data_IF_708736194996
#
_entry.id   IF_708736194996
#
_cell.length_a   1.000
_cell.length_b   1.000
_cell.length_c   1.000
_cell.angle_alpha   90.00
_cell.angle_beta   90.00
_cell.angle_gamma   90.00
#
_symmetry.space_group_name_H-M   'P 1'
#
loop_
_entity.id
_entity.type
_entity.pdbx_description
1 polymer ?
#
# COMPACT_ATOMS: atom_id res chain seq x y z
N UNK A 1 -5.63 35.85 6.95
CA UNK A 1 -6.78 35.06 5.89
C UNK A 1 -5.88 33.81 5.54
N UNK A 2 -5.94 32.94 6.01
CA UNK A 2 -5.30 32.04 5.15
C UNK A 2 -5.84 31.62 3.28
N UNK A 3 -4.86 31.41 2.69
CA UNK A 3 -5.08 31.68 1.14
C UNK A 3 -5.05 30.30 1.28
N UNK A 4 -5.91 29.21 0.34
CA UNK A 4 -5.79 28.27 -0.34
C UNK A 4 -4.75 28.07 -1.38
N UNK A 5 -3.58 27.42 -1.59
CA UNK A 5 -3.20 27.43 -2.39
C UNK A 5 -3.51 26.20 -3.17
N UNK A 6 -4.00 26.08 -4.59
CA UNK A 6 -3.54 25.05 -5.34
C UNK A 6 -2.42 24.77 -5.93
N UNK A 7 -1.77 23.35 -5.39
CA UNK A 7 -0.95 23.02 -5.82
C UNK A 7 -1.09 22.30 -6.76
N UNK A 8 -0.56 22.14 -7.77
CA UNK A 8 -0.43 20.59 -9.68
C UNK A 8 0.73 19.65 -8.55
N UNK A 9 0.03 18.24 -8.85
CA UNK A 9 0.64 17.30 -8.41
C UNK A 9 2.64 17.34 -9.81
N UNK A 10 3.56 16.68 -8.84
CA UNK A 10 4.45 16.35 -9.43
C UNK A 10 5.06 15.15 -9.58
N UNK A 11 4.60 14.37 -9.35
CA UNK A 11 4.88 12.61 -9.62
C UNK A 11 3.52 12.14 -9.85
N UNK A 12 3.64 10.93 -10.70
CA UNK A 12 2.25 10.23 -10.90
C UNK A 12 1.69 9.62 -9.89
N UNK A 13 0.71 8.87 -9.72
CA UNK A 13 0.31 7.74 -8.84
C UNK A 13 0.70 6.64 -9.35
N UNK A 14 0.03 5.56 -9.21
CA UNK A 14 -0.26 3.70 -9.69
C UNK A 14 1.36 3.87 -8.64
N UNK A 15 1.93 3.68 -7.90
CA UNK A 15 3.62 3.49 -7.60
C UNK A 15 3.19 3.22 -6.06
N UNK A 16 4.40 2.60 -5.34
CA UNK A 16 5.31 2.44 -4.32
C UNK A 16 5.57 3.30 -3.86
N UNK A 17 5.63 4.53 -2.65
CA UNK A 17 6.41 5.52 -2.01
C UNK A 17 7.02 5.20 -0.68
N UNK A 18 8.40 5.27 -0.66
CA UNK A 18 8.80 4.88 1.12
C UNK A 18 9.80 6.37 1.57
N UNK A 19 10.17 6.65 2.86
CA UNK A 19 10.75 7.52 3.54
C UNK A 19 12.01 7.25 3.80
N UNK A 20 13.01 7.16 3.09
CA UNK A 20 14.45 7.25 3.30
C UNK A 20 15.06 7.63 4.69
N UNK A 21 13.66 8.55 5.67
CA UNK A 21 14.67 9.34 6.36
C UNK A 21 13.89 8.61 8.01
N UNK A 22 12.60 7.72 7.66
CA UNK A 22 12.10 7.12 9.09
C UNK A 22 12.00 5.83 9.22
N UNK A 23 11.10 5.11 9.58
CA UNK A 23 10.68 3.72 10.29
C UNK A 23 10.51 3.16 8.58
N UNK A 24 10.36 1.52 8.90
CA UNK A 24 9.81 1.08 7.55
C UNK A 24 7.83 1.10 7.73
N UNK A 25 7.92 1.45 8.56
CA UNK A 25 6.01 1.65 8.58
C UNK A 25 5.72 2.96 7.54
N UNK A 26 6.43 3.85 6.93
CA UNK A 26 6.16 4.94 6.18
C UNK A 26 6.40 4.27 4.52
N UNK A 27 5.77 3.00 4.25
CA UNK A 27 5.51 2.76 3.03
C UNK A 27 4.33 2.68 2.56
N UNK A 28 3.86 2.90 1.23
CA UNK A 28 2.26 3.58 0.92
C UNK A 28 2.43 2.99 -0.72
N UNK A 29 1.17 2.88 -0.63
CA UNK A 29 0.60 2.84 -2.35
C UNK A 29 -0.12 4.52 -2.40
N UNK A 30 0.13 4.97 -3.53
CA UNK A 30 -0.58 6.44 -3.58
C UNK A 30 -0.86 5.65 -5.51
N UNK A 31 -2.45 5.80 -4.84
CA UNK A 31 -3.13 5.40 -5.94
C UNK A 31 -3.74 6.88 -7.41
N UNK A 32 -2.93 7.77 -6.97
CA UNK A 32 -3.28 9.14 -7.23
C UNK A 32 -2.21 9.76 -7.84
N UNK A 33 -2.30 10.92 -8.34
CA UNK A 33 -0.46 11.50 -8.42
C UNK A 33 -0.73 12.41 -7.60
N UNK A 34 0.28 12.69 -6.99
CA UNK A 34 0.78 13.21 -5.65
C UNK A 34 1.91 14.11 -5.73
N UNK A 35 2.11 14.77 -4.61
CA UNK A 35 3.09 16.08 -4.22
C UNK A 35 4.61 15.15 -3.51
N UNK A 36 5.53 15.30 -4.54
CA UNK A 36 6.56 14.32 -4.54
C UNK A 36 7.73 15.42 -3.46
N UNK A 37 8.18 15.38 -2.30
CA UNK A 37 8.92 15.61 -1.37
C UNK A 37 10.08 15.35 -0.94
N UNK A 38 11.09 15.84 -1.30
CA UNK A 38 12.69 15.59 -0.57
C UNK A 38 12.13 14.27 1.02
N UNK A 39 13.13 13.30 0.71
CA UNK A 39 13.28 12.39 1.17
C UNK A 39 11.97 10.97 1.37
N UNK A 40 11.53 11.16 0.23
CA UNK A 40 9.93 10.35 -0.15
C UNK A 40 10.77 9.85 -1.42
N UNK A 41 10.96 8.65 -1.64
CA UNK A 41 11.38 7.62 -2.54
C UNK A 41 10.08 6.88 -3.15
N UNK A 42 10.03 6.56 -4.48
CA UNK A 42 9.23 6.05 -5.43
C UNK A 42 9.80 4.37 -5.89
N UNK A 43 9.38 3.63 -5.76
CA UNK A 43 9.27 2.24 -6.28
C UNK A 43 8.91 2.13 -7.70
N UNK A 44 9.47 2.16 -8.80
CA UNK A 44 8.77 1.67 -10.59
C UNK A 44 9.08 -0.02 -10.58
N UNK A 45 8.24 -0.66 -11.09
CA UNK A 45 8.43 -1.74 -11.85
C UNK A 45 8.72 -1.59 -13.34
N UNK A 46 10.08 -2.18 -13.73
CA UNK A 46 10.81 -2.64 -14.84
C UNK A 46 9.92 -2.67 -16.37
N UNK A 47 8.67 -3.84 -15.58
CA UNK A 47 7.61 -3.73 -16.28
C UNK A 47 6.17 -3.17 -15.95
N UNK A 48 5.87 -2.59 -16.83
CA UNK A 48 4.07 -1.67 -15.79
C UNK A 48 3.32 -2.44 -15.93
N UNK A 49 3.11 -3.76 -17.41
CA UNK A 49 1.78 -3.85 -18.04
C UNK A 49 1.05 -4.66 -16.97
N UNK A 50 1.55 -5.17 -16.46
CA UNK A 50 0.67 -6.08 -15.00
C UNK A 50 1.11 -5.80 -13.76
N UNK A 51 1.49 -4.13 -13.84
CA UNK A 51 1.20 -3.48 -12.05
C UNK A 51 0.04 -3.12 -12.42
N UNK A 52 -0.85 -3.12 -11.61
CA UNK A 52 -2.54 -2.20 -11.02
C UNK A 52 -2.51 -2.41 -9.62
N UNK A 53 -3.16 -2.04 -8.86
CA UNK A 53 -3.84 -1.94 -8.07
C UNK A 53 -3.94 -2.87 -6.81
N UNK A 54 -4.34 -3.81 -7.42
CA UNK A 54 -4.15 -4.68 -6.70
C UNK A 54 -2.98 -5.87 -6.05
N UNK A 55 -2.15 -5.96 -7.60
CA UNK A 55 -0.68 -6.59 -7.54
C UNK A 55 0.79 -5.60 -6.49
N UNK A 56 0.38 -4.32 -6.78
CA UNK A 56 0.89 -3.05 -6.20
C UNK A 56 0.35 -3.42 -4.66
N UNK A 57 -1.05 -3.48 -4.22
CA UNK A 57 -1.27 -3.95 -2.85
C UNK A 57 -0.74 -5.25 -2.36
N UNK A 58 -0.56 -6.45 -2.84
CA UNK A 58 -0.08 -7.59 -2.70
C UNK A 58 1.59 -7.30 -2.31
N UNK A 59 2.32 -6.92 -3.36
CA UNK A 59 3.90 -6.75 -3.28
C UNK A 59 3.81 -5.48 -1.91
N UNK A 60 2.93 -4.64 -1.99
CA UNK A 60 3.56 -3.74 -0.87
C UNK A 60 3.46 -4.24 0.82
N UNK A 61 2.05 -5.50 0.82
CA UNK A 61 2.19 -6.22 2.30
C UNK A 61 3.76 -7.12 2.43
N UNK A 62 4.32 -7.74 0.86
CA UNK A 62 5.21 -8.30 0.56
C UNK A 62 6.57 -7.47 1.47
N UNK A 63 6.72 -6.46 1.07
CA UNK A 63 7.81 -5.56 1.00
C UNK A 63 7.92 -4.83 2.37
N UNK A 64 6.68 -4.55 2.64
CA UNK A 64 6.49 -3.86 4.36
C UNK A 64 6.84 -4.96 5.43
N UNK A 65 6.32 -6.36 5.05
CA UNK A 65 6.90 -7.78 6.10
C UNK A 65 8.27 -7.84 5.77
N UNK A 66 9.11 -7.50 4.89
CA UNK A 66 10.48 -7.34 4.48
C UNK A 66 11.51 -6.83 5.43
N UNK A 67 10.97 -5.30 5.38
CA UNK A 67 11.25 -4.01 5.95
C UNK A 67 11.35 -3.99 7.24
N UNK A 68 10.02 -4.93 8.00
CA UNK A 68 9.63 -4.26 9.22
C UNK A 68 10.87 -4.72 10.30
N UNK A 69 10.87 -3.79 11.41
CA UNK A 69 11.71 -4.22 12.55
C UNK A 69 13.10 -3.70 11.57
N UNK A 70 13.33 -3.64 10.40
CA UNK A 70 15.45 -3.20 9.95
C UNK A 70 15.39 -2.10 10.48
N UNK A 71 14.68 -1.06 9.95
CA UNK A 71 14.91 0.62 9.96
C UNK A 71 14.20 1.28 10.75
N UNK A 72 14.98 2.10 11.46
CA UNK A 72 14.80 3.09 12.49
C UNK A 72 15.11 4.82 12.00
N UNK A 73 15.63 5.55 12.97
CA UNK A 73 15.63 6.77 12.59
C UNK A 73 17.46 6.75 12.98
N UNK A 74 18.43 5.66 13.32
CA UNK A 74 19.65 5.75 13.61
C UNK A 74 19.98 4.42 12.09
N UNK A 75 19.02 3.69 11.75
CA UNK A 75 19.12 3.18 10.85
C UNK A 75 18.60 3.12 9.91
N UNK A 76 18.51 4.19 9.00
CA UNK A 76 17.73 4.85 7.90
C UNK A 76 17.56 3.74 6.55
N UNK A 77 16.27 4.16 5.82
CA UNK A 77 15.88 2.97 4.73
C UNK A 77 16.32 4.01 3.44
N UNK A 78 17.25 4.13 3.49
CA UNK A 78 18.10 4.20 2.05
C UNK A 78 17.59 3.55 0.70
N UNK A 79 17.95 4.40 -0.32
CA UNK A 79 17.72 4.23 -1.67
C UNK A 79 18.56 2.73 -1.69
N UNK A 80 19.91 2.93 -1.33
CA UNK A 80 20.73 1.76 -1.43
C UNK A 80 20.29 0.66 -1.14
N UNK A 81 19.59 0.25 0.33
CA UNK A 81 19.05 -0.45 0.92
C UNK A 81 17.42 -1.10 0.07
N UNK A 82 17.26 0.07 0.02
CA UNK A 82 15.73 -0.32 -0.93
C UNK A 82 16.27 -1.15 -2.16
N UNK A 83 16.80 -0.90 -3.11
CA UNK A 83 17.63 -1.24 -4.17
C UNK A 83 18.22 -2.78 -4.07
N UNK A 84 18.62 -3.22 -3.08
CA UNK A 84 19.29 -4.64 -2.30
C UNK A 84 18.57 -5.14 -1.65
N UNK A 85 17.31 -5.08 -1.62
CA UNK A 85 16.20 -5.65 -0.93
C UNK A 85 15.53 -6.44 -1.95
N UNK A 86 15.55 -7.72 -1.41
CA UNK A 86 14.96 -9.22 -2.00
C UNK A 86 13.82 -9.10 -1.40
N UNK A 87 12.82 -9.71 -1.83
CA UNK A 87 11.74 -9.96 -1.71
C UNK A 87 10.84 -10.95 -2.37
N UNK A 88 10.17 -12.22 -1.58
CA UNK A 88 9.90 -13.52 -2.31
C UNK A 88 8.35 -13.15 -2.82
N UNK A 89 8.51 -13.35 -4.04
CA UNK A 89 7.09 -13.13 -4.87
C UNK A 89 6.94 -14.73 -5.40
N UNK A 90 5.21 -14.75 -5.58
CA UNK A 90 4.59 -15.88 -5.98
C UNK A 90 4.97 -15.84 -6.99
N UNK A 91 4.60 -17.27 -7.75
CA UNK A 91 5.46 -17.72 -9.24
C UNK A 91 4.76 -18.91 -9.86
N UNK A 92 4.20 -18.79 -10.99
CA UNK A 92 3.24 -19.58 -11.50
C UNK A 92 4.40 -20.72 -12.08
N UNK A 93 3.73 -21.85 -12.89
CA UNK A 93 4.19 -23.40 -13.34
C UNK A 93 5.61 -22.94 -14.16
N UNK A 94 5.93 -21.65 -14.81
CA UNK A 94 6.42 -21.58 -15.47
C UNK A 94 7.64 -20.92 -14.95
N UNK A 95 8.11 -20.88 -13.51
CA UNK A 95 8.85 -19.86 -12.94
C UNK A 95 8.79 -18.27 -12.95
N UNK A 96 7.20 -17.64 -13.30
CA UNK A 96 7.34 -16.37 -13.91
C UNK A 96 6.34 -15.82 -12.43
N UNK A 97 6.39 -14.31 -12.57
CA UNK A 97 5.66 -13.88 -10.73
C UNK A 97 4.23 -14.01 -11.54
N UNK A 98 3.45 -14.93 -10.58
CA UNK A 98 2.13 -15.06 -10.67
C UNK A 98 1.07 -13.69 -10.40
N UNK A 99 1.51 -13.16 -11.25
CA UNK A 99 0.35 -11.72 -11.39
C UNK A 99 -0.98 -12.30 -11.14
N UNK A 100 -1.84 -13.13 -11.81
CA UNK A 100 -3.01 -13.21 -11.26
C UNK A 100 -3.21 -14.11 -10.22
N UNK A 101 -2.22 -14.80 -9.50
CA UNK A 101 -2.46 -15.17 -8.47
C UNK A 101 -2.96 -14.24 -7.71
N UNK A 102 -1.68 -12.87 -7.44
CA UNK A 102 -1.80 -11.64 -6.60
C UNK A 102 -2.87 -10.99 -6.46
N UNK A 103 -3.48 -10.35 -8.10
CA UNK A 103 -4.76 -10.22 -8.01
C UNK A 103 -6.14 -10.89 -7.76
N UNK A 104 -6.01 -11.94 -7.88
CA UNK A 104 -7.12 -12.50 -6.97
C UNK A 104 -7.04 -12.17 -5.87
N UNK A 105 -6.05 -12.39 -5.11
CA UNK A 105 -6.22 -12.85 -3.67
C UNK A 105 -6.08 -11.19 -3.06
N UNK A 106 -5.53 -9.96 -3.40
CA UNK A 106 -6.28 -8.88 -3.30
C UNK A 106 -7.34 -8.60 -3.37
N UNK A 107 -8.34 -9.69 -4.38
CA UNK A 107 -9.83 -9.33 -4.68
C UNK A 107 -10.36 -9.83 -3.79
N UNK A 108 -9.97 -11.37 -2.96
CA UNK A 108 -10.76 -11.78 -2.09
C UNK A 108 -10.71 -11.24 -1.07
N UNK A 109 -9.54 -10.77 -0.35
CA UNK A 109 -9.43 -10.06 0.88
C UNK A 109 -10.37 -8.56 0.90
N UNK A 110 -10.18 -8.05 0.02
CA UNK A 110 -11.39 -6.72 -0.47
C UNK A 110 -12.62 -7.32 -0.47
N UNK A 111 -13.15 -7.90 -0.90
CA UNK A 111 -14.39 -8.71 -0.60
C UNK A 111 -14.71 -9.27 0.92
N UNK A 112 -13.95 -9.69 1.36
CA UNK A 112 -13.64 -9.90 2.76
C UNK A 112 -13.93 -9.12 3.68
N UNK A 113 -12.95 -7.87 3.65
CA UNK A 113 -13.05 -6.66 4.35
C UNK A 113 -14.46 -6.16 4.37
N UNK A 114 -14.85 -6.00 2.79
CA UNK A 114 -15.99 -5.42 2.72
C UNK A 114 -17.36 -5.99 3.33
N UNK A 115 -17.41 -7.42 3.28
CA UNK A 115 -18.62 -7.97 4.08
C UNK A 115 -18.73 -7.78 5.10
N UNK A 116 -17.12 -7.66 5.94
CA UNK A 116 -16.58 -7.75 7.82
C UNK A 116 -17.62 -6.50 8.58
N UNK A 117 -17.18 -5.47 7.26
CA UNK A 117 -17.76 -3.98 7.41
C UNK A 117 -19.43 -3.75 7.46
N UNK A 118 -19.85 -4.29 6.37
CA UNK A 118 -20.88 -4.18 6.41
C UNK A 118 -22.01 -4.98 7.29
N UNK A 119 -21.31 -6.36 7.71
CA UNK A 119 -22.16 -7.14 9.12
C UNK A 119 -21.66 -6.01 10.46
N UNK A 120 -20.42 -5.48 10.61
CA UNK A 120 -20.55 -4.54 12.06
C UNK A 120 -21.31 -3.23 11.82
N UNK A 121 -21.57 -2.46 10.86
CA UNK A 121 -22.77 -1.62 10.48
C UNK A 121 -24.00 -1.91 11.01
N UNK A 122 -24.44 -3.09 10.33
CA UNK A 122 -26.01 -3.57 10.61
C UNK A 122 -25.86 -4.01 11.91
N UNK A 123 -24.62 -4.40 12.47
CA UNK A 123 -24.82 -4.89 14.73
C UNK A 123 -24.71 -3.19 14.95
N UNK A 124 -24.00 -2.09 14.55
CA UNK A 124 -24.07 -1.09 15.16
C UNK A 124 -25.53 -0.56 14.82
N UNK A 125 -25.93 -0.56 14.17
CA UNK A 125 -27.15 -0.08 13.67
C UNK A 125 -28.60 -0.32 14.47
N UNK A 126 -28.34 -1.36 14.72
CA UNK A 126 -29.59 -2.13 15.34
C UNK A 126 -29.01 -2.18 17.38
N UNK A 127 -28.19 -2.19 17.33
CA UNK A 127 -27.63 -1.62 18.85
C UNK A 127 -28.26 -0.55 19.11
N UNK A 128 -27.90 0.78 18.32
CA UNK A 128 -28.70 1.86 18.65
C UNK A 128 -29.94 1.98 18.60
N UNK A 129 -30.58 1.23 17.79
CA UNK A 129 -31.96 1.47 17.98
C UNK A 129 -32.73 0.84 19.07
N UNK A 130 -32.17 -0.47 19.67
CA UNK A 130 -32.60 -1.30 20.80
C UNK A 130 -32.31 -0.03 22.01
N UNK A 131 -31.28 0.60 21.90
CA UNK A 131 -31.17 1.95 22.94
C UNK A 131 -31.69 2.93 22.70
N UNK A 132 -32.20 3.34 21.59
CA UNK A 132 -33.28 4.46 21.73
C UNK A 132 -34.44 4.24 21.98
N UNK A 133 -34.93 3.14 22.03
CA UNK A 133 -36.37 2.81 22.33
C UNK A 133 -36.69 1.80 23.48
N UNK A 134 -35.76 1.93 24.30
CA UNK A 134 -35.95 1.28 25.62
C UNK A 134 -35.90 2.42 26.81
#
# INVERSE_FOLDING_TARGET
MGGWVSLSPTEKGNMITYSDTTTSEAIFYQPIDFIGYSHVQGLYPHESENWNENTYLYFLSLFKKTASGRFDYATKFTRYIAMDMEVTMPVNDNDEIDYAFMETYISAIKKLTIARLIEFIKCEKEAYRIAINN
#
